data_IF_028271038421
#
_entry.id   IF_028271038421
#
_cell.length_a   1.000
_cell.length_b   1.000
_cell.length_c   1.000
_cell.angle_alpha   90.00
_cell.angle_beta   90.00
_cell.angle_gamma   90.00
#
_symmetry.space_group_name_H-M   'P 1'
#
loop_
_entity.id
_entity.type
_entity.pdbx_description
1 polymer ?
#
# COMPACT_ATOMS: atom_id res chain seq x y z
N UNK A 1 10.92 4.25 20.57
CA UNK A 1 11.20 5.31 19.19
C UNK A 1 11.68 4.13 18.45
N UNK A 2 12.52 3.19 18.52
CA UNK A 2 12.37 1.88 17.51
C UNK A 2 11.22 1.22 17.20
N UNK A 3 10.67 0.84 18.32
CA UNK A 3 9.88 -0.68 18.59
C UNK A 3 8.61 0.12 17.92
N UNK A 4 8.46 1.83 18.56
CA UNK A 4 7.25 2.33 17.84
C UNK A 4 7.20 3.05 16.38
N UNK A 5 8.04 2.93 15.74
CA UNK A 5 8.40 3.29 14.40
C UNK A 5 8.28 1.93 13.78
N UNK A 6 7.87 1.04 14.45
CA UNK A 6 8.03 -0.49 13.24
C UNK A 6 6.32 -0.92 13.82
N UNK A 7 5.82 -0.63 14.81
CA UNK A 7 4.47 -0.93 15.07
C UNK A 7 3.65 0.25 14.09
N UNK A 8 3.59 1.51 14.15
CA UNK A 8 3.47 2.51 13.18
C UNK A 8 3.27 2.12 12.16
N UNK A 9 5.06 2.07 11.12
CA UNK A 9 4.89 1.30 9.84
C UNK A 9 3.74 0.57 9.51
N UNK A 10 3.97 -0.67 10.57
CA UNK A 10 2.75 -1.76 10.46
C UNK A 10 1.61 -1.62 9.97
N UNK A 11 1.00 -0.45 11.24
CA UNK A 11 -0.16 -0.12 11.06
C UNK A 11 -0.48 0.70 9.74
N UNK A 12 -0.04 1.40 9.78
CA UNK A 12 -0.36 2.56 8.90
C UNK A 12 0.16 1.65 7.15
N UNK A 13 0.71 0.77 6.97
CA UNK A 13 0.84 -0.34 5.75
C UNK A 13 -0.69 -1.05 5.62
N UNK A 14 -0.82 -1.28 6.98
CA UNK A 14 -2.10 -2.28 7.17
C UNK A 14 -3.78 -1.42 6.59
N UNK A 15 -3.74 -0.22 7.40
CA UNK A 15 -4.73 0.97 7.04
C UNK A 15 -5.03 1.41 5.66
N UNK A 16 -3.67 1.63 4.85
CA UNK A 16 -3.28 2.19 4.09
C UNK A 16 -3.92 0.33 2.62
N UNK A 17 -3.58 -0.72 3.08
CA UNK A 17 -4.07 -1.34 2.47
C UNK A 17 -5.59 -1.98 2.25
N UNK A 18 -6.62 -0.83 2.98
CA UNK A 18 -7.91 -1.56 3.48
C UNK A 18 -8.46 -1.43 2.30
N UNK A 19 -8.56 -0.02 1.83
CA UNK A 19 -8.94 0.37 0.14
C UNK A 19 -8.19 -0.64 -1.02
N UNK A 20 -9.85 -1.41 -1.04
CA UNK A 20 -9.39 -2.72 -2.22
C UNK A 20 -8.42 -1.83 -3.62
N UNK A 21 -7.20 -1.61 -3.54
CA UNK A 21 -6.79 -1.49 -4.73
C UNK A 21 -6.30 -2.30 -5.91
N UNK A 22 -6.11 -2.11 -7.07
CA UNK A 22 -5.76 -3.05 -8.33
C UNK A 22 -4.52 -4.27 -7.67
N UNK A 23 -3.61 -4.17 -7.01
CA UNK A 23 -2.69 -5.01 -6.55
C UNK A 23 -3.41 -5.87 -5.76
N UNK A 24 -4.51 -5.50 -4.37
CA UNK A 24 -5.10 -6.00 -4.00
C UNK A 24 -6.07 -6.87 -4.61
N UNK A 25 -6.97 -6.69 -5.23
CA UNK A 25 -7.58 -6.88 -6.35
C UNK A 25 -7.51 -8.37 -6.97
N UNK A 26 -6.16 -8.00 -7.79
CA UNK A 26 -5.39 -8.87 -8.21
C UNK A 26 -5.09 -9.87 -7.89
N UNK A 27 -4.29 -9.81 -6.57
CA UNK A 27 -3.66 -11.10 -5.49
C UNK A 27 -4.80 -12.03 -5.19
N UNK A 28 -6.00 -11.22 -4.90
CA UNK A 28 -7.08 -11.88 -4.69
C UNK A 28 -7.70 -13.73 -5.62
N UNK A 29 -7.84 -11.89 -6.98
CA UNK A 29 -8.47 -13.04 -8.27
C UNK A 29 -7.44 -14.00 -9.01
N UNK A 30 -5.90 -13.84 -8.86
CA UNK A 30 -4.90 -14.95 -9.40
C UNK A 30 -5.18 -15.61 -7.98
N UNK A 31 -5.46 -15.35 -6.92
CA UNK A 31 -5.39 -16.73 -6.01
C UNK A 31 -6.63 -17.57 -6.05
N UNK A 32 -7.49 -16.93 -6.50
CA UNK A 32 -8.81 -17.80 -7.01
C UNK A 32 -8.56 -18.56 -8.15
N UNK A 33 -8.42 -17.68 -9.00
CA UNK A 33 -8.64 -18.28 -10.40
C UNK A 33 -7.43 -19.53 -10.86
N UNK A 34 -6.60 -18.88 -10.14
CA UNK A 34 -4.52 -19.51 -10.99
C UNK A 34 -4.12 -20.55 -9.73
N UNK A 35 -3.62 -19.87 -9.00
CA UNK A 35 -2.89 -20.36 -7.74
C UNK A 35 -2.38 -19.40 -6.80
N UNK A 36 -2.27 -20.03 -5.63
CA UNK A 36 -1.59 -18.80 -4.36
C UNK A 36 -0.12 -18.56 -4.33
N UNK A 37 0.75 -19.80 -5.04
CA UNK A 37 1.66 -18.96 -5.52
C UNK A 37 2.67 -17.89 -6.85
N UNK A 38 1.61 -18.25 -7.63
CA UNK A 38 1.38 -17.00 -8.52
C UNK A 38 0.99 -16.03 -7.89
N UNK A 39 -0.19 -15.65 -6.57
CA UNK A 39 -0.61 -14.81 -6.51
C UNK A 39 0.69 -13.61 -5.20
N UNK A 40 1.03 -15.10 -5.25
CA UNK A 40 2.31 -14.20 -3.64
C UNK A 40 3.31 -13.99 -4.46
N UNK A 41 3.76 -14.64 -5.91
CA UNK A 41 4.83 -13.35 -6.91
C UNK A 41 3.87 -11.97 -7.12
N UNK A 42 3.00 -11.71 -6.95
CA UNK A 42 2.34 -10.48 -7.27
C UNK A 42 2.50 -9.61 -6.40
N UNK A 43 1.86 -9.93 -5.05
CA UNK A 43 1.99 -9.96 -3.64
C UNK A 43 3.64 -8.99 -3.70
N UNK A 44 4.64 -9.61 -4.02
CA UNK A 44 5.91 -9.69 -3.28
C UNK A 44 6.30 -8.34 -4.38
N UNK A 45 6.27 -8.33 -5.73
CA UNK A 45 6.26 -7.53 -6.74
C UNK A 45 5.63 -6.26 -6.12
N UNK A 46 4.65 -5.89 -5.93
CA UNK A 46 3.55 -5.09 -5.13
C UNK A 46 4.36 -4.56 -3.98
N UNK A 47 5.14 -4.92 -3.12
CA UNK A 47 5.61 -5.03 -1.43
C UNK A 47 5.99 -4.48 -1.91
N UNK A 48 7.20 -4.49 -2.91
CA UNK A 48 8.41 -3.77 -3.56
C UNK A 48 8.33 -2.27 -3.66
N UNK A 49 7.51 -1.99 -5.00
CA UNK A 49 7.06 -0.86 -4.81
C UNK A 49 6.32 -0.05 -3.77
N UNK A 50 5.69 -0.44 -2.90
CA UNK A 50 5.00 -0.12 -1.86
C UNK A 50 6.03 0.58 -0.76
N UNK A 51 7.31 0.00 -0.50
CA UNK A 51 8.66 0.43 0.32
C UNK A 51 9.28 1.43 -0.51
N UNK A 52 9.19 1.30 -1.58
CA UNK A 52 9.72 2.70 -2.65
C UNK A 52 9.12 3.81 -2.61
N UNK A 53 7.90 3.60 -2.65
CA UNK A 53 6.81 4.77 -2.25
C UNK A 53 6.81 5.24 -0.92
N UNK A 54 6.74 4.45 0.02
CA UNK A 54 6.98 4.84 1.39
C UNK A 54 8.25 5.58 1.85
N UNK A 55 9.66 5.09 1.01
CA UNK A 55 10.76 5.91 1.23
C UNK A 55 10.79 6.96 0.24
N UNK A 56 10.51 7.29 -0.58
CA UNK A 56 10.41 8.47 -1.49
C UNK A 56 9.38 9.66 -0.48
N UNK A 57 8.32 9.06 -0.46
CA UNK A 57 7.48 9.81 0.89
C UNK A 57 7.71 10.28 2.20
N UNK A 58 9.05 9.43 2.72
CA UNK A 58 10.01 9.75 4.21
C UNK A 58 10.72 11.16 3.39
N UNK A 59 10.96 10.77 2.28
CA UNK A 59 12.36 12.37 1.92
C UNK A 59 11.37 13.00 1.60
N UNK A 60 10.09 13.23 0.64
CA UNK A 60 9.34 14.18 0.28
C UNK A 60 8.60 14.77 1.69
N UNK A 61 8.19 13.98 2.59
CA UNK A 61 7.63 14.32 3.31
C UNK A 61 8.35 15.63 4.55
N UNK A 62 9.43 15.57 4.98
CA UNK A 62 10.37 17.10 5.45
C UNK A 62 10.48 17.99 4.78
N UNK A 63 10.41 17.79 2.90
CA UNK A 63 10.35 19.08 2.05
C UNK A 63 8.62 19.73 2.18
N UNK A 64 7.84 18.80 2.53
CA UNK A 64 6.75 19.30 2.42
C UNK A 64 6.12 19.47 3.71
N UNK A 65 6.17 18.92 4.67
CA UNK A 65 6.19 19.40 5.62
C UNK A 65 6.36 21.03 6.21
N UNK A 66 7.07 21.84 6.02
CA UNK A 66 7.45 22.88 5.98
C UNK A 66 6.89 23.85 4.90
N UNK A 67 6.28 23.48 3.83
CA UNK A 67 4.86 24.25 3.73
C UNK A 67 3.49 23.66 4.13
N UNK A 68 3.39 22.62 4.81
CA UNK A 68 2.07 21.93 5.60
C UNK A 68 1.93 22.80 6.95
N UNK A 69 2.76 22.73 7.88
CA UNK A 69 2.73 24.28 8.94
C UNK A 69 2.17 25.43 8.56
N UNK A 70 2.74 25.95 7.84
CA UNK A 70 2.31 27.54 7.56
C UNK A 70 1.10 27.75 6.20
N UNK A 71 0.38 26.45 5.79
CA UNK A 71 -0.38 26.95 4.93
C UNK A 71 -1.54 25.93 5.18
N UNK A 72 -2.70 26.33 5.02
CA UNK A 72 -3.89 25.92 5.41
C UNK A 72 -4.49 25.58 3.94
N UNK A 73 -3.99 25.84 2.57
CA UNK A 73 -4.34 25.78 1.35
C UNK A 73 -3.64 24.61 1.13
N UNK A 74 -2.45 24.08 1.15
CA UNK A 74 -1.63 23.13 1.15
C UNK A 74 -2.30 21.78 1.87
N UNK A 75 -2.36 21.86 3.46
CA UNK A 75 -3.22 21.15 4.21
C UNK A 75 -4.32 20.41 3.44
N UNK A 76 -5.07 21.50 3.05
CA UNK A 76 -6.43 21.23 2.27
C UNK A 76 -6.18 20.34 1.26
N UNK A 77 -5.54 20.52 0.31
CA UNK A 77 -4.80 20.12 -1.30
C UNK A 77 -4.66 18.53 -0.66
N UNK A 78 -4.11 18.36 -0.04
CA UNK A 78 -3.70 17.16 0.59
C UNK A 78 -4.27 15.94 1.40
N UNK A 79 -5.62 16.71 1.94
CA UNK A 79 -6.46 15.93 2.41
C UNK A 79 -7.18 15.55 1.18
N UNK A 80 -8.01 16.77 0.74
CA UNK A 80 -8.98 15.94 -0.24
C UNK A 80 -8.56 15.63 -1.26
N UNK A 81 -7.28 15.69 -1.84
CA UNK A 81 -7.39 14.78 -3.52
C UNK A 81 -7.11 13.46 -3.27
N UNK A 82 -6.70 12.89 -1.79
CA UNK A 82 -6.75 11.18 -1.84
C UNK A 82 -8.16 10.87 -1.28
N UNK A 83 -8.79 11.73 -0.21
CA UNK A 83 -10.52 11.12 -0.56
C UNK A 83 -11.16 11.47 -1.11
N UNK A 84 -10.68 12.20 -2.17
CA UNK A 84 -11.49 12.67 -3.28
C UNK A 84 -11.47 11.82 -4.63
N UNK A 85 -10.29 10.85 -4.72
CA UNK A 85 -10.05 9.76 -5.54
C UNK A 85 -10.17 8.32 -4.96
N UNK A 86 -10.14 8.36 -3.55
CA UNK A 86 -10.67 7.09 -2.80
C UNK A 86 -12.19 7.01 -3.11
N UNK A 87 -13.01 8.05 -3.04
CA UNK A 87 -14.68 7.93 -2.87
C UNK A 87 -14.61 7.86 -4.78
N UNK A 88 -14.01 8.61 -5.27
CA UNK A 88 -14.36 8.00 -7.18
C UNK A 88 -14.41 6.60 -7.42
N UNK A 89 -12.68 6.27 -6.48
CA UNK A 89 -12.97 4.57 -6.92
C UNK A 89 -13.82 3.88 -6.28
N UNK A 90 -14.25 4.25 -4.94
CA UNK A 90 -15.24 3.44 -4.39
C UNK A 90 -16.48 3.39 -5.00
N UNK A 91 -16.88 4.58 -5.43
CA UNK A 91 -18.14 4.27 -6.21
C UNK A 91 -18.46 4.34 -8.06
N UNK A 92 -16.88 3.84 -8.55
CA UNK A 92 -16.79 3.32 -9.63
C UNK A 92 -16.82 1.81 -10.05
N UNK A 93 -17.57 1.00 -10.07
CA UNK A 93 -18.08 -0.67 -10.27
C UNK A 93 -17.41 -0.58 -11.93
N UNK A 94 -15.86 -0.60 -11.92
CA UNK A 94 -15.51 -1.04 -12.95
C UNK A 94 -14.92 -2.57 -13.28
N UNK A 95 -15.32 -3.59 -14.25
CA UNK A 95 -15.29 -4.74 -13.86
C UNK A 95 -14.11 -4.99 -14.50
N UNK A 96 -12.16 -5.44 -13.68
CA UNK A 96 -11.53 -5.51 -14.07
C UNK A 96 -11.41 -6.73 -14.84
N UNK A 97 -10.86 -6.26 -16.44
CA UNK A 97 -10.65 -8.14 -16.43
C UNK A 97 -8.86 -8.48 -16.45
N UNK A 98 -9.00 -9.20 -15.68
CA UNK A 98 -7.68 -10.21 -15.21
C UNK A 98 -7.34 -11.03 -16.76
N UNK A 99 -6.04 -10.76 -16.94
CA UNK A 99 -5.90 -11.43 -18.45
C UNK A 99 -4.99 -12.94 -17.83
N UNK A 100 -5.12 -14.08 -18.05
CA UNK A 100 -4.91 -15.70 -17.22
C UNK A 100 -3.00 -15.35 -17.23
N UNK A 101 -2.60 -14.54 -18.41
CA UNK A 101 -1.03 -14.10 -18.79
C UNK A 101 -0.18 -13.67 -17.41
N UNK A 102 -0.87 -12.72 -16.75
CA UNK A 102 -0.32 -12.59 -15.22
C UNK A 102 0.13 -13.80 -14.69
N UNK A 103 0.37 -15.07 -14.44
CA UNK A 103 0.65 -15.42 -13.84
C UNK A 103 1.95 -15.55 -14.34
N UNK A 104 2.47 -15.85 -15.10
CA UNK A 104 4.16 -16.74 -15.80
C UNK A 104 4.79 -15.10 -15.64
N UNK A 105 4.57 -13.61 -15.19
CA UNK A 105 5.01 -12.97 -14.68
C UNK A 105 4.62 -12.09 -13.60
N UNK A 106 4.43 -12.81 -12.55
CA UNK A 106 3.81 -12.84 -11.72
C UNK A 106 4.30 -11.06 -10.44
N UNK A 107 5.75 -11.14 -10.29
CA UNK A 107 6.35 -10.40 -9.63
C UNK A 107 6.25 -8.74 -10.60
N UNK A 108 6.55 -8.74 -11.69
CA UNK A 108 7.02 -7.65 -12.59
C UNK A 108 5.25 -7.44 -12.66
N UNK A 109 4.48 -8.23 -12.77
CA UNK A 109 2.98 -7.52 -12.81
C UNK A 109 2.47 -6.78 -11.45
N UNK A 110 2.81 -7.13 -10.30
CA UNK A 110 2.95 -6.60 -9.29
C UNK A 110 4.00 -5.39 -8.95
N UNK A 111 4.84 -5.26 -9.76
CA UNK A 111 5.70 -4.33 -9.79
C UNK A 111 4.66 -3.34 -10.39
N UNK A 112 4.32 -3.29 -11.59
CA UNK A 112 3.84 -2.96 -12.75
C UNK A 112 2.38 -2.36 -12.23
N UNK A 113 1.66 -2.85 -11.52
CA UNK A 113 0.56 -3.09 -11.15
C UNK A 113 0.37 -1.68 -9.93
N UNK A 114 1.47 -1.61 -9.07
CA UNK A 114 1.13 -0.93 -7.97
C UNK A 114 2.01 0.20 -8.17
N UNK A 115 3.17 -0.23 -9.25
CA UNK A 115 3.70 1.48 -9.78
C UNK A 115 3.02 2.30 -10.45
N UNK A 116 1.17 2.24 -11.34
CA UNK A 116 0.60 2.72 -12.15
C UNK A 116 -0.42 2.95 -10.83
N UNK A 117 -0.41 2.81 -9.59
CA UNK A 117 -1.55 3.14 -8.39
C UNK A 117 -1.46 4.38 -7.61
N UNK A 118 -1.56 5.57 -8.63
CA UNK A 118 -1.29 6.54 -7.87
C UNK A 118 -2.43 6.73 -6.86
N UNK A 119 -2.89 6.11 -6.52
CA UNK A 119 -3.90 6.24 -5.32
C UNK A 119 -2.53 5.58 -3.76
N UNK A 120 -1.80 4.11 -4.16
CA UNK A 120 -1.34 4.03 -2.95
C UNK A 120 -0.10 5.48 -2.50
N UNK A 121 0.66 5.98 -3.91
CA UNK A 121 1.29 6.96 -3.61
C UNK A 121 1.32 7.63 -3.07
N UNK A 122 -0.04 8.41 -3.17
CA UNK A 122 -0.99 9.22 -2.70
C UNK A 122 -0.80 9.16 -1.40
N UNK A 123 -1.12 8.22 -0.83
CA UNK A 123 -1.50 7.44 0.71
C UNK A 123 -0.23 7.50 0.78
N UNK A 124 1.11 7.33 0.84
CA UNK A 124 2.23 7.01 1.35
C UNK A 124 2.46 8.48 1.76
N UNK A 125 2.72 9.68 0.23
CA UNK A 125 2.83 10.69 0.94
C UNK A 125 2.03 11.19 2.12
N UNK A 126 1.00 11.38 2.39
CA UNK A 126 -0.02 11.77 3.26
C UNK A 126 0.30 11.46 4.50
N UNK A 127 -0.03 9.53 4.67
CA UNK A 127 0.85 9.63 5.71
C UNK A 127 1.80 9.95 6.04
N UNK A 128 3.35 10.10 5.33
CA UNK A 128 4.39 10.36 5.93
C UNK A 128 4.59 11.66 6.18
N UNK A 129 3.87 12.64 5.39
CA UNK A 129 4.14 14.02 5.96
C UNK A 129 3.52 14.01 7.10
N UNK A 130 2.40 13.62 7.79
CA UNK A 130 1.56 13.72 8.77
C UNK A 130 2.58 13.16 10.04
N UNK A 131 2.85 11.87 9.43
CA UNK A 131 3.84 11.44 10.71
C UNK A 131 5.24 11.94 11.01
N UNK A 132 6.10 12.63 10.00
CA UNK A 132 6.90 13.50 9.56
C UNK A 132 6.80 14.62 10.69
N UNK A 133 5.44 15.53 10.35
CA UNK A 133 5.17 16.83 10.96
C UNK A 133 5.19 16.61 12.54
N UNK A 134 4.52 15.39 12.91
CA UNK A 134 3.84 15.95 14.06
C UNK A 134 4.86 14.19 15.23
N UNK A 135 5.13 13.57 14.27
CA UNK A 135 6.10 12.16 15.68
C UNK A 135 7.51 11.96 15.34
N UNK A 136 7.58 11.93 14.28
CA UNK A 136 9.12 11.55 13.39
C UNK A 136 9.95 12.81 13.00
N UNK A 137 10.17 13.70 13.36
CA UNK A 137 10.39 15.10 12.94
C UNK A 137 11.83 14.83 12.20
N UNK A 138 12.42 14.33 13.34
CA UNK A 138 13.91 13.69 12.79
C UNK A 138 13.97 12.75 11.81
N UNK A 139 14.46 12.55 10.72
CA UNK A 139 14.82 11.19 9.52
C UNK A 139 16.21 10.51 10.23
N UNK A 140 16.32 9.34 10.79
CA UNK A 140 17.36 8.57 11.06
C UNK A 140 17.56 7.56 10.22
N UNK A 141 18.74 7.01 9.71
CA UNK A 141 19.09 5.74 9.16
C UNK A 141 18.18 4.81 9.54
N UNK A 142 18.28 4.53 10.84
CA UNK A 142 17.72 3.43 11.41
C UNK A 142 16.44 3.61 11.66
N UNK A 143 15.62 4.33 11.74
CA UNK A 143 13.93 4.39 11.43
C UNK A 143 13.58 3.98 9.52
N UNK A 144 14.58 4.43 9.05
CA UNK A 144 14.62 4.57 7.77
C UNK A 144 14.09 2.05 7.37
N UNK A 145 15.43 2.00 8.31
CA UNK A 145 15.42 0.61 7.83
C UNK A 145 14.58 0.05 8.41
N UNK A 146 14.05 0.34 9.48
CA UNK A 146 12.78 0.19 10.82
C UNK A 146 11.72 0.35 9.96
N UNK A 147 11.39 1.48 9.02
CA UNK A 147 9.57 1.93 8.53
C UNK A 147 9.90 0.94 7.65
N UNK A 148 10.80 0.38 6.67
CA UNK A 148 10.68 -0.49 5.46
C UNK A 148 10.57 -1.90 5.73
N UNK A 149 11.19 -2.37 7.17
CA UNK A 149 10.69 -3.75 7.38
C UNK A 149 9.27 -4.00 7.91
N UNK A 150 8.67 -2.89 8.81
CA UNK A 150 6.96 -2.60 9.09
C UNK A 150 6.91 -2.96 7.72
N UNK A 151 6.43 -1.38 6.77
CA UNK A 151 5.76 -1.89 5.56
C UNK A 151 6.32 -3.34 5.08
N UNK A 152 7.09 -4.15 5.04
CA UNK A 152 7.56 -5.21 4.43
C UNK A 152 6.30 -6.61 5.28
N UNK A 153 6.43 -6.42 7.18
CA UNK A 153 5.77 -7.29 7.73
C UNK A 153 4.15 -7.18 7.15
N UNK A 154 3.80 -5.82 7.71
CA UNK A 154 2.43 -5.26 7.16
C UNK A 154 1.80 -5.70 6.32
N UNK A 155 2.51 -5.67 4.77
CA UNK A 155 1.35 -5.98 4.17
C UNK A 155 1.36 -7.74 3.72
N UNK A 156 3.10 -8.12 4.23
CA UNK A 156 2.35 -9.80 4.62
C UNK A 156 1.80 -9.88 5.34
N UNK A 157 1.46 -9.14 6.51
CA UNK A 157 0.37 -9.67 7.28
C UNK A 157 -1.18 -9.77 6.38
N UNK A 158 -1.39 -8.53 6.09
CA UNK A 158 -2.27 -7.87 5.68
C UNK A 158 -2.69 -9.28 4.33
N UNK A 159 -1.76 -9.71 3.26
CA UNK A 159 -2.36 -10.44 2.34
C UNK A 159 -2.47 -12.11 2.93
N UNK A 160 -2.08 -12.14 3.84
CA UNK A 160 -2.01 -13.60 4.41
C UNK A 160 -3.64 -13.63 5.18
N UNK A 161 -4.01 -12.20 6.04
CA UNK A 161 -5.39 -12.33 6.74
C UNK A 161 -6.34 -12.42 4.89
N UNK A 162 -6.14 -11.86 4.18
CA UNK A 162 -6.87 -11.59 2.78
C UNK A 162 -7.13 -12.91 2.04
N UNK A 163 -5.91 -13.98 2.17
CA UNK A 163 -5.65 -15.57 1.75
C UNK A 163 -6.91 -16.11 2.53
N UNK A 164 -6.97 -15.99 4.18
CA UNK A 164 -7.20 -16.78 5.02
C UNK A 164 -8.99 -16.37 5.21
N UNK A 165 -9.09 -15.45 4.87
CA UNK A 165 -10.57 -14.62 4.22
C UNK A 165 -11.08 -15.53 3.22
N UNK A 166 -10.42 -15.07 2.38
CA UNK A 166 -11.58 -16.15 0.91
C UNK A 166 -11.49 -17.17 0.98
N UNK A 167 -10.63 -18.19 1.77
CA UNK A 167 -10.82 -19.71 2.05
C UNK A 167 -12.25 -19.83 2.84
N UNK A 168 -12.35 -18.69 4.00
CA UNK A 168 -13.47 -19.41 4.63
C UNK A 168 -14.85 -18.57 4.46
N UNK A 169 -15.00 -17.49 3.27
CA UNK A 169 -16.26 -17.31 2.29
C UNK A 169 -16.29 -18.37 1.21
N UNK A 170 -15.25 -18.91 0.59
CA UNK A 170 -15.52 -19.32 -0.50
C UNK A 170 -15.28 -21.33 -0.72
N UNK A 171 -15.61 -22.06 0.55
CA UNK A 171 -14.97 -23.55 1.54
C UNK A 171 -15.35 -24.32 -0.20
N UNK A 172 -16.32 -23.89 -0.95
CA UNK A 172 -16.09 -24.87 -2.29
C UNK A 172 -14.93 -24.53 -3.37
N UNK A 173 -14.15 -23.83 -3.28
CA UNK A 173 -12.76 -23.76 -4.39
C UNK A 173 -12.06 -24.43 -3.79
N UNK A 174 -11.92 -25.66 -4.11
CA UNK A 174 -10.33 -26.65 -3.90
C UNK A 174 -9.26 -25.91 -4.22
N UNK A 175 -8.30 -25.25 -3.43
CA UNK A 175 -7.49 -24.37 -3.49
C UNK A 175 -5.80 -24.99 -3.15
#
# INVERSE_FOLDING_TARGET
>A
MLVEVLVISVLVTIIGAIPFGLVNLTVLDISFRVDKPSALKIAHGATLVEIIFGLTAVLAGSAIGKMFQDNFLAKSIILIIPVTVALIFFFKRNPIHINKSSAKYGFLNGVFLNLISIQVFLYWLFAMTYISTYWLPEIKLSYIVVFSTGIWVGKWEYFIYMLISAIQFFPDLDL
#
